data_IF_071035726142
#
_entry.id   IF_071035726142
#
_cell.length_a   1.000
_cell.length_b   1.000
_cell.length_c   1.000
_cell.angle_alpha   90.00
_cell.angle_beta   90.00
_cell.angle_gamma   90.00
#
_symmetry.space_group_name_H-M   'P 1'
#
loop_
_entity.id
_entity.type
_entity.pdbx_description
1 polymer ?
#
# COMPACT_ATOMS: atom_id res chain seq x y z
N UNK A 1 17.74 -12.49 -1.19
CA UNK A 1 16.48 -13.13 -1.67
C UNK A 1 14.96 -13.03 -0.82
N UNK A 2 14.03 -12.60 -1.67
CA UNK A 2 13.03 -12.31 -1.18
C UNK A 2 12.04 -13.49 -0.19
N UNK A 3 11.40 -13.09 0.95
CA UNK A 3 10.95 -14.46 1.90
C UNK A 3 9.90 -15.11 1.15
N UNK A 4 9.67 -16.22 1.18
CA UNK A 4 8.74 -16.90 0.92
C UNK A 4 7.38 -16.42 1.03
N UNK A 5 6.84 -16.02 2.21
CA UNK A 5 5.52 -15.17 2.54
C UNK A 5 5.57 -13.69 1.67
N UNK A 6 6.33 -13.41 1.29
CA UNK A 6 6.62 -12.51 0.27
C UNK A 6 6.46 -12.61 -0.90
N UNK A 7 6.57 -13.60 -1.34
CA UNK A 7 6.21 -14.02 -3.14
C UNK A 7 4.97 -14.88 -3.03
N UNK A 8 4.61 -15.41 -2.09
CA UNK A 8 3.27 -15.80 -1.75
C UNK A 8 2.21 -14.58 -1.82
N UNK A 9 2.50 -13.13 -1.30
CA UNK A 9 1.60 -12.34 -0.79
C UNK A 9 1.46 -11.39 -2.21
N UNK A 10 2.94 -11.18 -3.12
CA UNK A 10 3.02 -10.64 -4.25
C UNK A 10 2.44 -11.31 -5.10
N UNK A 11 2.06 -13.27 -5.16
CA UNK A 11 1.49 -14.15 -6.29
C UNK A 11 -0.33 -13.84 -5.92
N UNK A 12 -0.25 -13.69 -4.83
CA UNK A 12 -1.87 -13.37 -4.45
C UNK A 12 -1.94 -12.12 -4.95
N UNK A 13 -1.78 -11.03 -4.80
CA UNK A 13 -1.37 -9.61 -5.47
C UNK A 13 -2.13 -9.72 -7.02
N UNK A 14 -0.85 -10.59 -7.28
CA UNK A 14 -1.24 -10.20 -8.70
C UNK A 14 -2.39 -11.36 -9.70
N UNK A 15 -2.62 -12.31 -8.88
CA UNK A 15 -3.98 -13.22 -9.26
C UNK A 15 -5.19 -12.49 -9.12
N UNK A 16 -5.18 -11.58 -7.90
CA UNK A 16 -6.14 -10.75 -8.01
C UNK A 16 -6.71 -9.84 -8.71
N UNK A 17 -5.41 -9.06 -9.23
CA UNK A 17 -5.42 -8.19 -10.34
C UNK A 17 -5.45 -8.81 -11.88
N UNK A 18 -5.46 -9.70 -12.10
CA UNK A 18 -5.38 -11.00 -13.02
C UNK A 18 -7.06 -10.89 -13.41
N UNK A 19 -7.80 -11.49 -11.97
CA UNK A 19 -9.21 -11.27 -11.79
C UNK A 19 -10.13 -10.08 -11.85
N UNK A 20 -9.60 -9.47 -11.49
CA UNK A 20 -9.89 -7.65 -11.55
C UNK A 20 -9.77 -7.55 -13.01
N UNK A 21 -9.18 -7.61 -13.74
CA UNK A 21 -9.56 -6.89 -15.31
C UNK A 21 -10.51 -8.11 -16.31
N UNK A 22 -9.90 -9.99 -15.68
CA UNK A 22 -10.59 -10.49 -16.35
C UNK A 22 -12.61 -10.41 -16.21
N UNK A 23 -12.70 -10.14 -15.13
CA UNK A 23 -14.11 -9.92 -14.81
C UNK A 23 -14.69 -8.05 -15.32
N UNK A 24 -13.65 -6.88 -15.90
CA UNK A 24 -13.95 -6.53 -16.76
C UNK A 24 -13.62 -6.11 -18.02
N UNK A 25 -13.41 -7.54 -18.60
CA UNK A 25 -13.28 -8.31 -19.88
C UNK A 25 -12.38 -7.19 -20.83
N UNK A 26 -11.52 -6.69 -20.23
CA UNK A 26 -9.90 -6.57 -20.58
C UNK A 26 -9.16 -7.24 -21.38
N UNK A 27 -8.62 -7.27 -22.48
CA UNK A 27 -7.24 -7.62 -22.38
C UNK A 27 -5.89 -6.97 -22.39
N UNK A 28 -5.25 -8.06 -22.53
CA UNK A 28 -3.67 -7.38 -21.87
C UNK A 28 -3.40 -6.11 -22.28
N UNK A 29 -3.53 -5.97 -23.70
CA UNK A 29 -3.21 -4.72 -24.32
C UNK A 29 -3.89 -3.64 -24.32
N UNK A 30 -5.09 -3.43 -24.18
CA UNK A 30 -6.02 -2.66 -22.91
C UNK A 30 -5.72 -2.41 -21.75
N UNK A 31 -5.45 -3.05 -20.55
CA UNK A 31 -4.96 -3.24 -19.40
C UNK A 31 -3.73 -2.19 -19.83
N UNK A 32 -2.66 -2.99 -20.17
CA UNK A 32 -1.00 -1.97 -20.96
C UNK A 32 -1.34 -0.47 -20.93
N UNK A 33 -2.06 0.02 -22.21
CA UNK A 33 -2.94 0.81 -22.29
C UNK A 33 -3.25 1.92 -20.94
N UNK A 34 -4.07 1.85 -20.40
CA UNK A 34 -5.15 2.04 -19.48
C UNK A 34 -4.01 2.26 -18.52
N UNK A 35 -3.19 1.38 -17.91
CA UNK A 35 -2.28 0.97 -16.87
C UNK A 35 -0.65 2.00 -17.20
N UNK A 36 -0.58 2.31 -18.30
CA UNK A 36 0.21 3.31 -18.88
C UNK A 36 1.94 2.50 -18.76
N UNK A 37 1.91 1.16 -19.23
CA UNK A 37 2.86 0.57 -19.38
C UNK A 37 2.72 -0.61 -20.51
N UNK A 38 4.01 -1.38 -20.59
CA UNK A 38 3.79 -2.90 -21.50
C UNK A 38 3.05 -3.78 -21.18
N UNK A 39 2.60 -4.54 -22.18
CA UNK A 39 2.29 -5.53 -22.27
C UNK A 39 2.57 -6.66 -21.45
N UNK A 40 3.74 -6.87 -21.57
CA UNK A 40 4.92 -7.65 -20.60
C UNK A 40 5.10 -7.62 -19.37
N UNK A 41 4.88 -5.97 -19.05
CA UNK A 41 4.97 -5.28 -17.76
C UNK A 41 3.76 -6.01 -17.01
N UNK A 42 2.48 -5.87 -17.49
CA UNK A 42 1.04 -6.69 -16.72
C UNK A 42 0.94 -8.04 -17.21
N UNK A 43 1.73 -8.52 -17.94
CA UNK A 43 1.79 -9.98 -17.85
C UNK A 43 2.42 -10.27 -16.93
N UNK A 44 3.75 -9.90 -15.91
CA UNK A 44 4.54 -10.34 -15.05
C UNK A 44 3.97 -10.17 -13.57
N UNK A 45 2.99 -8.51 -13.49
CA UNK A 45 2.38 -7.93 -12.88
C UNK A 45 1.60 -8.96 -12.39
N UNK A 46 0.82 -9.66 -13.18
CA UNK A 46 0.03 -10.68 -12.66
C UNK A 46 0.31 -11.81 -12.33
N UNK A 47 1.64 -11.88 -12.52
CA UNK A 47 2.33 -13.06 -11.94
C UNK A 47 2.54 -12.84 -10.80
N UNK A 48 2.55 -11.81 -10.22
CA UNK A 48 3.47 -11.49 -8.96
C UNK A 48 5.08 -11.40 -9.22
N UNK A 49 5.61 -10.52 -9.97
CA UNK A 49 6.75 -10.85 -10.25
C UNK A 49 7.46 -9.24 -8.85
N UNK A 50 8.20 -9.92 -8.20
CA UNK A 50 8.49 -8.63 -7.65
C UNK A 50 9.41 -7.62 -8.23
N UNK A 51 9.77 -7.74 -9.51
CA UNK A 51 10.87 -6.97 -9.93
C UNK A 51 10.29 -6.25 -11.06
N UNK A 52 8.68 -5.91 -10.85
CA UNK A 52 8.04 -5.10 -11.53
C UNK A 52 7.68 -3.95 -10.23
N UNK A 53 8.17 -2.90 -11.43
CA UNK A 53 7.76 -1.47 -10.35
C UNK A 53 6.15 -1.49 -9.69
N UNK A 54 6.78 -1.21 -8.25
CA UNK A 54 5.77 -1.03 -7.49
C UNK A 54 4.30 0.12 -8.18
N UNK A 55 4.77 1.27 -8.57
CA UNK A 55 3.77 2.21 -9.10
C UNK A 55 3.04 1.03 -9.96
N UNK A 56 3.28 0.11 -10.99
CA UNK A 56 2.64 -0.64 -11.86
C UNK A 56 1.86 -1.18 -10.71
N UNK A 57 1.57 -1.68 -9.99
CA UNK A 57 0.63 -2.39 -9.50
C UNK A 57 -0.54 -1.30 -8.71
N UNK A 58 0.10 -0.13 -8.19
CA UNK A 58 -0.59 0.78 -7.77
C UNK A 58 -1.49 1.58 -9.03
N UNK A 59 -1.06 1.83 -9.97
CA UNK A 59 -1.84 1.89 -11.04
C UNK A 59 -2.67 1.26 -11.42
N UNK A 60 -2.58 -0.21 -11.50
CA UNK A 60 -3.43 -1.13 -11.76
C UNK A 60 -4.84 -1.43 -10.85
N UNK A 61 -4.09 -1.23 -9.44
CA UNK A 61 -5.14 -0.73 -8.22
C UNK A 61 -6.67 0.37 -8.82
N UNK A 62 -5.39 1.50 -8.80
CA UNK A 62 -6.51 2.72 -9.43
C UNK A 62 -7.56 2.64 -10.89
N UNK A 63 -6.91 2.10 -11.83
CA UNK A 63 -7.45 1.63 -13.14
C UNK A 63 -8.81 0.99 -12.60
N UNK A 64 -8.53 -0.22 -11.89
CA UNK A 64 -9.24 -1.27 -11.91
C UNK A 64 -10.36 -0.98 -10.31
N UNK A 65 -10.53 0.81 -9.74
CA UNK A 65 -11.21 1.03 -8.76
C UNK A 65 -10.84 0.27 -7.35
N UNK A 66 -10.06 -0.11 -7.07
CA UNK A 66 -9.51 -1.25 -6.24
C UNK A 66 -8.33 -0.56 -4.75
N UNK A 67 -8.16 0.46 -5.17
CA UNK A 67 -7.03 1.28 -4.47
C UNK A 67 -7.68 1.84 -3.09
N UNK A 68 -8.88 1.99 -3.06
CA UNK A 68 -9.67 2.50 -2.19
C UNK A 68 -9.51 1.25 -1.22
N UNK A 69 -9.66 0.16 -1.27
CA UNK A 69 -9.71 -0.72 -0.26
C UNK A 69 -8.38 -1.67 0.32
N UNK A 70 -7.43 -0.99 0.01
CA UNK A 70 -6.00 -0.62 0.67
C UNK A 70 -5.58 0.33 1.71
N UNK A 71 -5.48 0.11 2.48
CA UNK A 71 -4.68 1.21 3.91
C UNK A 71 -3.23 1.20 3.44
N UNK A 72 -2.84 2.18 3.33
CA UNK A 72 -1.27 2.29 2.69
C UNK A 72 -0.40 3.19 3.51
N UNK A 73 -0.09 2.17 4.46
CA UNK A 73 0.35 2.07 5.29
C UNK A 73 -0.02 3.54 6.53
N UNK A 74 -1.29 3.59 6.94
CA UNK A 74 -1.64 3.87 7.46
C UNK A 74 -1.33 4.63 8.58
N UNK A 75 -1.00 5.54 9.59
CA UNK A 75 -0.17 6.23 11.19
C UNK A 75 -1.22 4.88 11.80
N UNK A 76 -2.41 4.63 11.81
CA UNK A 76 -3.13 4.07 12.58
C UNK A 76 -2.79 2.60 12.23
N UNK A 77 -2.54 2.18 11.55
CA UNK A 77 -1.67 0.35 10.95
C UNK A 77 -0.71 0.07 11.52
N UNK A 78 -0.08 1.32 11.76
CA UNK A 78 1.45 1.22 12.56
C UNK A 78 1.52 0.66 14.32
N UNK A 79 1.29 -0.29 14.10
CA UNK A 79 0.57 -0.77 15.37
C UNK A 79 2.04 -1.09 16.94
N UNK A 80 3.06 -1.05 15.58
CA UNK A 80 4.47 -0.66 16.58
C UNK A 80 4.97 0.44 16.82
N UNK A 81 5.05 1.31 16.19
CA UNK A 81 4.56 3.01 16.37
C UNK A 81 3.93 3.52 16.98
N UNK A 82 2.64 2.98 17.02
CA UNK A 82 1.59 3.58 18.53
C UNK A 82 2.17 3.00 20.04
N UNK A 83 2.98 1.48 19.65
CA UNK A 83 2.89 1.39 21.31
C UNK A 83 4.22 2.19 21.72
N UNK A 84 5.22 2.11 20.62
CA UNK A 84 6.34 3.32 21.11
C UNK A 84 6.02 4.32 21.40
N UNK A 85 4.87 5.06 20.65
CA UNK A 85 4.67 6.16 21.38
C UNK A 85 3.95 6.07 23.44
N UNK A 86 3.19 5.25 23.15
CA UNK A 86 2.72 5.06 24.44
C UNK A 86 3.80 4.99 25.32
N UNK A 87 4.67 4.22 25.23
CA UNK A 87 6.11 4.05 26.12
C UNK A 87 6.80 5.24 26.32
N UNK A 88 6.85 6.44 25.39
CA UNK A 88 6.90 7.63 25.52
C UNK A 88 5.95 8.70 26.22
N UNK A 89 4.89 8.12 26.57
CA UNK A 89 4.10 9.08 27.22
C UNK A 89 4.73 9.55 28.79
N UNK A 90 4.63 10.94 28.63
CA UNK A 90 5.35 11.25 29.97
C UNK A 90 4.39 10.83 31.35
N UNK A 91 5.60 10.20 32.03
CA UNK A 91 4.90 9.52 33.43
C UNK A 91 4.33 10.73 34.32
N UNK A 92 4.42 11.98 34.14
CA UNK A 92 4.41 13.10 34.83
C UNK A 92 3.91 14.41 33.85
N UNK A 93 2.70 14.82 33.82
CA UNK A 93 2.13 16.26 33.28
C UNK A 93 2.63 17.17 34.40
N UNK A 94 3.70 17.89 34.24
CA UNK A 94 3.74 19.39 34.72
C UNK A 94 3.12 20.53 34.23
N UNK A 95 2.09 21.13 34.68
CA UNK A 95 1.34 22.38 34.39
C UNK A 95 2.83 23.84 34.91
N UNK A 96 3.04 24.34 33.49
CA UNK A 96 3.84 25.58 33.60
C UNK A 96 2.58 26.45 34.54
N UNK A 97 3.41 26.80 35.66
CA UNK A 97 2.76 27.68 37.13
C UNK A 97 2.54 29.02 35.74
N UNK A 98 1.63 29.83 35.05
CA UNK A 98 1.64 30.93 34.56
C UNK A 98 2.45 32.02 35.62
N UNK A 99 3.00 32.39 34.88
CA UNK A 99 3.57 33.74 36.02
C UNK A 99 2.74 34.72 35.86
N UNK A 100 1.94 35.20 36.70
CA UNK A 100 0.90 36.48 36.54
C UNK A 100 1.98 37.52 37.16
N UNK A 101 2.33 37.74 35.46
CA UNK A 101 3.01 39.41 35.66
C UNK A 101 2.06 40.88 36.34
N UNK A 102 1.89 40.42 37.71
CA UNK A 102 1.67 41.78 38.06
C UNK A 102 2.30 43.15 37.32
N UNK A 103 1.65 43.66 36.79
CA UNK A 103 1.86 45.44 35.78
C UNK A 103 1.55 46.24 37.57
#
# INVERSE_FOLDING_TARGET
MFSEQMQERLGRLGRNLQLARKRRRKTLRQAATMIGTSVSSVRRMEAGDPSVKFGTYLAALEVYQLDESLRFAEPEDDRIGLTLDKQRLPVRIRLKKEKRLDF
#
